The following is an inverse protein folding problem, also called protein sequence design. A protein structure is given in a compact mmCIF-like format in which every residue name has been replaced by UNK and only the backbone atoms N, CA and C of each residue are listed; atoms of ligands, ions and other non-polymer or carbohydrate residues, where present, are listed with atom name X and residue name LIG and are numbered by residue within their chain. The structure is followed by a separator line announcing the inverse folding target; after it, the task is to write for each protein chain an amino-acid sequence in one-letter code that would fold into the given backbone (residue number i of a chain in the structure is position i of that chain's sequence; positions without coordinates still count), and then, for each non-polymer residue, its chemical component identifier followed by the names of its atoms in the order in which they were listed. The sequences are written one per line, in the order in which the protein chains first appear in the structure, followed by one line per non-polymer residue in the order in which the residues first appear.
data_IF_360387692010
#
_entry.id   IF_360387692010
#
_cell.length_a   1.000
_cell.length_b   1.000
_cell.length_c   1.000
_cell.angle_alpha   90.00
_cell.angle_beta   90.00
_cell.angle_gamma   90.00
#
_symmetry.space_group_name_H-M   'P 1'
#
loop_
_entity.id
_entity.type
_entity.pdbx_description
1 polymer ?
#
# COMPACT_ATOMS: atom_id res chain seq x y z
N UNK A 1 5.12 -4.06 13.52
CA UNK A 1 4.79 -2.80 13.15
C UNK A 1 4.41 -1.48 11.96
N UNK A 2 2.89 -2.25 12.11
CA UNK A 2 2.33 -1.29 10.64
C UNK A 2 2.25 0.16 10.80
N UNK A 3 1.77 0.92 9.49
CA UNK A 3 1.35 2.15 9.67
C UNK A 3 -0.44 2.32 9.31
N UNK A 4 -0.85 3.26 9.74
CA UNK A 4 -2.37 3.34 9.88
C UNK A 4 -2.25 4.18 9.51
N UNK A 5 -3.78 4.85 9.01
CA UNK A 5 -4.24 6.29 9.11
C UNK A 5 -5.46 6.19 8.49
N UNK A 6 -6.20 7.05 8.83
CA UNK A 6 -7.81 7.54 8.71
C UNK A 6 -8.07 8.42 7.47
N UNK A 7 -8.33 7.57 6.51
CA UNK A 7 -8.41 8.51 5.25
C UNK A 7 -9.82 8.37 4.11
N UNK A 8 -9.51 8.99 3.08
CA UNK A 8 -10.78 8.53 2.29
C UNK A 8 -10.36 7.28 0.80
N UNK A 9 -10.72 6.48 0.48
CA UNK A 9 -10.80 5.62 -0.17
C UNK A 9 -11.23 5.17 -1.49
N UNK A 10 -10.83 4.85 -2.67
CA UNK A 10 -11.46 4.42 -3.68
C UNK A 10 -11.34 3.05 -4.53
N UNK A 11 -11.98 2.08 -4.15
CA UNK A 11 -12.16 0.77 -4.45
C UNK A 11 -12.80 0.32 -5.94
N UNK A 12 -12.06 0.32 -6.55
CA UNK A 12 -12.92 0.22 -8.37
C UNK A 12 -13.81 1.30 -7.87
N UNK A 13 -15.60 0.84 -8.46
CA UNK A 13 -16.65 2.02 -7.78
C UNK A 13 -16.73 2.12 -6.79
N UNK A 14 -16.43 2.04 -5.50
CA UNK A 14 -16.48 1.97 -4.48
C UNK A 14 -15.67 3.24 -3.81
N UNK A 15 -16.40 3.86 -2.73
CA UNK A 15 -15.99 4.93 -2.18
C UNK A 15 -16.08 5.35 -0.61
N UNK A 16 -15.51 5.55 0.04
CA UNK A 16 -15.77 5.82 1.80
C UNK A 16 -14.69 5.89 2.90
N UNK A 17 -14.68 6.06 3.58
CA UNK A 17 -14.10 6.60 4.43
C UNK A 17 -13.43 5.37 5.29
N UNK A 18 -12.45 4.74 5.15
CA UNK A 18 -11.43 3.55 5.87
C UNK A 18 -10.14 3.97 7.10
N UNK A 19 -9.91 3.32 7.39
CA UNK A 19 -8.58 3.28 8.41
C UNK A 19 -7.82 2.15 7.13
N UNK A 20 -6.77 2.73 7.04
CA UNK A 20 -5.95 1.97 6.45
C UNK A 20 -4.93 1.73 6.85
N UNK A 21 -4.34 0.50 7.19
CA UNK A 21 -3.47 -0.58 7.89
C UNK A 21 -2.28 -0.73 6.79
N UNK A 22 -1.38 -0.14 6.65
CA UNK A 22 -0.09 -0.93 6.21
C UNK A 22 1.04 -1.59 6.76
N UNK A 23 0.69 -3.25 6.94
CA UNK A 23 1.07 -4.36 7.69
C UNK A 23 2.27 -4.53 6.96
N UNK A 24 2.96 -5.83 7.35
CA UNK A 24 4.02 -5.95 7.26
C UNK A 24 3.99 -6.64 5.57
N UNK A 25 3.17 -7.31 5.63
CA UNK A 25 2.89 -8.55 4.55
C UNK A 25 1.41 -8.52 3.86
N UNK A 26 0.74 -7.36 4.20
CA UNK A 26 -0.64 -7.11 3.60
C UNK A 26 -1.32 -5.72 4.07
N UNK A 27 -1.96 -4.79 3.30
CA UNK A 27 -2.54 -3.43 3.62
C UNK A 27 -4.12 -3.91 3.61
N UNK A 28 -4.35 -3.31 4.80
CA UNK A 28 -5.80 -3.43 4.81
C UNK A 28 -6.78 -2.39 5.02
N UNK A 29 -7.65 -2.40 4.20
CA UNK A 29 -9.07 -1.65 4.99
C UNK A 29 -9.67 -1.54 6.01
N UNK A 30 -10.42 -1.30 6.43
CA UNK A 30 -11.20 -0.75 7.30
C UNK A 30 -11.99 -0.03 7.66
N UNK A 31 -13.60 -0.28 7.85
CA UNK A 31 -14.87 1.08 7.38
C UNK A 31 -15.42 0.48 6.80
N UNK A 32 -15.75 2.06 6.31
CA UNK A 32 -17.07 1.74 4.65
C UNK A 32 -16.68 0.82 4.10
N UNK A 33 -15.38 0.45 3.19
CA UNK A 33 -14.69 -0.57 2.69
C UNK A 33 -14.06 -1.48 3.57
N UNK A 34 -14.21 -2.83 2.98
CA UNK A 34 -13.52 -3.52 4.09
C UNK A 34 -12.68 -4.40 2.70
N UNK A 35 -11.35 -4.09 2.47
CA UNK A 35 -10.39 -5.32 2.07
C UNK A 35 -9.21 -5.85 2.48
N UNK A 36 -8.55 -6.16 1.98
CA UNK A 36 -7.10 -6.97 2.83
C UNK A 36 -6.79 -7.39 0.83
N UNK A 37 -5.37 -6.76 0.90
CA UNK A 37 -4.28 -7.35 -0.40
C UNK A 37 -3.04 -7.62 0.48
N UNK A 38 -2.92 -8.54 -0.21
CA UNK A 38 -1.45 -9.08 0.51
C UNK A 38 -0.25 -8.17 -0.50
N UNK A 39 0.45 -8.09 -0.12
CA UNK A 39 1.67 -7.02 -0.16
C UNK A 39 2.09 -7.21 -1.79
N UNK A 40 2.38 -8.22 -2.13
CA UNK A 40 2.66 -9.24 -3.23
C UNK A 40 1.59 -9.36 -4.20
N UNK A 41 0.44 -8.98 -3.99
CA UNK A 41 -0.71 -8.61 -5.12
C UNK A 41 -0.66 -6.72 -5.56
N UNK A 42 -0.02 -6.33 -4.99
CA UNK A 42 0.34 -4.85 -5.25
C UNK A 42 0.64 -4.84 -6.29
N UNK A 43 0.13 -4.03 -7.16
CA UNK A 43 1.00 -3.60 -8.62
C UNK A 43 0.74 -2.20 -9.15
N UNK A 44 1.60 -1.54 -9.90
CA UNK A 44 1.32 -0.28 -11.01
C UNK A 44 1.22 1.25 -9.31
N UNK A 45 1.91 0.54 -8.56
CA UNK A 45 2.20 1.42 -7.33
C UNK A 45 2.87 3.50 -7.66
N UNK A 46 1.83 3.85 -7.69
CA UNK A 46 2.34 5.21 -7.84
C UNK A 46 1.25 6.09 -6.86
N UNK A 47 2.34 7.69 -6.57
CA UNK A 47 2.18 8.55 -5.61
C UNK A 47 1.81 9.97 -6.74
N UNK A 48 0.61 10.62 -6.31
CA UNK A 48 0.69 12.21 -7.48
C UNK A 48 -0.14 12.74 -6.47
N UNK A 49 -0.20 14.05 -5.97
CA UNK A 49 -0.90 14.33 -5.44
C UNK A 49 -1.80 14.43 -3.52
N UNK A 50 -0.48 13.41 -3.57
CA UNK A 50 -1.23 13.14 -2.13
C UNK A 50 -1.64 11.59 -2.31
N UNK A 51 -2.04 11.34 -3.14
CA UNK A 51 -2.84 9.97 -3.76
C UNK A 51 -1.48 8.91 -3.77
N UNK A 52 -2.39 7.74 -3.14
CA UNK A 52 -1.28 6.53 -3.61
C UNK A 52 -2.43 5.75 -4.11
N UNK A 53 -1.88 5.63 -5.39
CA UNK A 53 -2.90 4.36 -6.17
C UNK A 53 -1.70 3.22 -6.43
N UNK A 54 -2.39 1.87 -6.58
CA UNK A 54 -2.06 0.70 -7.05
C UNK A 54 -3.34 0.06 -7.90
N UNK A 55 -2.90 -1.31 -8.28
CA UNK A 55 -3.88 -2.04 -8.63
C UNK A 55 -3.92 -3.24 -7.54
N UNK A 56 -4.68 -3.54 -7.00
CA UNK A 56 -5.14 -4.86 -6.15
C UNK A 56 -6.21 -5.55 -6.67
N UNK A 57 -5.97 -7.08 -6.69
CA UNK A 57 -7.12 -8.17 -6.59
C UNK A 57 -7.85 -7.44 -7.60
N UNK A 58 -7.34 -7.45 -8.85
CA UNK A 58 -7.94 -6.97 -10.24
C UNK A 58 -9.15 -5.65 -10.05
N UNK A 59 -8.60 -5.06 -8.88
CA UNK A 59 -8.97 -3.80 -9.11
C UNK A 59 -8.36 -2.27 -8.73
N UNK A 60 -8.49 -1.32 -9.46
CA UNK A 60 -7.79 0.19 -8.87
C UNK A 60 -8.20 0.52 -7.43
N UNK A 61 -6.75 1.03 -7.26
CA UNK A 61 -7.51 1.39 -5.38
C UNK A 61 -6.46 3.05 -5.47
N UNK A 62 -7.30 3.58 -4.60
CA UNK A 62 -6.45 4.93 -4.46
C UNK A 62 -6.96 5.08 -2.83
N UNK A 63 -6.05 5.72 -2.41
CA UNK A 63 -5.78 6.18 -0.60
C UNK A 63 -5.32 7.54 -0.90
N UNK A 64 -6.14 8.38 -0.13
CA UNK A 64 -5.74 9.87 -0.18
C UNK A 64 -4.98 10.00 0.91
N UNK A 65 -3.82 10.22 1.11
CA UNK A 65 -2.89 10.00 2.38
C UNK A 65 -2.12 11.39 2.60
N UNK A 66 -2.69 12.26 1.19
CA UNK A 66 -2.17 13.73 1.63
C UNK A 66 -0.24 13.50 1.63
N UNK A 67 -0.02 14.02 2.71
CA UNK A 67 1.58 14.24 3.08
C UNK A 67 1.99 13.03 3.10
N UNK A 68 1.18 11.86 3.38
CA UNK A 68 1.67 10.42 4.10
C UNK A 68 1.92 9.46 2.84
N UNK A 69 1.63 10.15 1.83
CA UNK A 69 1.38 9.15 0.46
C UNK A 69 2.66 8.75 0.29
N UNK A 70 3.39 9.51 0.24
CA UNK A 70 5.11 9.28 -0.40
C UNK A 70 5.58 8.56 0.64
N UNK A 71 5.18 8.34 1.97
CA UNK A 71 6.48 7.54 3.22
C UNK A 71 5.55 6.21 2.97
N UNK A 72 4.36 6.26 2.53
CA UNK A 72 3.81 4.71 2.43
C UNK A 72 4.36 3.83 0.91
N UNK A 73 4.33 4.80 0.06
CA UNK A 73 4.62 4.40 -1.54
C UNK A 73 6.08 3.84 -0.93
N UNK A 74 6.67 4.45 -0.22
CA UNK A 74 8.45 3.61 -0.47
C UNK A 74 8.23 2.80 1.07
N UNK A 75 7.38 2.41 2.12
CA UNK A 75 7.36 1.25 2.52
C UNK A 75 6.80 0.44 1.77
N UNK A 76 5.86 0.60 1.21
CA UNK A 76 5.13 -0.83 0.09
C UNK A 76 6.16 -1.44 -0.78
N UNK A 77 7.19 0.13 -1.50
CA UNK A 77 7.75 -0.60 -2.41
C UNK A 77 8.97 -0.78 -2.14
N UNK A 78 9.77 -0.74 -1.10
CA UNK A 78 10.96 -1.46 -0.09
C UNK A 78 10.61 -2.30 0.12
N UNK A 79 11.28 -3.75 -0.20
CA UNK A 79 11.37 -4.76 0.39
C UNK A 79 12.03 -4.97 1.67
N UNK A 80 11.48 -5.79 2.19
CA UNK A 80 12.02 -6.26 4.02
C UNK A 80 13.36 -6.69 3.89
N UNK A 81 14.02 -6.32 4.78
CA UNK A 81 15.49 -6.83 4.99
C UNK A 81 15.66 -8.71 4.69
N UNK A 82 16.30 -8.83 3.99
CA UNK A 82 16.84 -9.87 3.57
C UNK A 82 17.87 -10.77 3.53
N UNK A 83 17.68 -12.07 3.63
CA UNK A 83 19.08 -12.28 2.95
C UNK A 83 19.29 -12.57 1.69
N UNK A 84 18.53 -12.57 1.00
CA UNK A 84 19.01 -11.90 -0.71
C UNK A 84 19.79 -10.76 -0.59
N UNK A 85 19.20 -9.52 -0.28
CA UNK A 85 20.04 -8.48 -0.07
C UNK A 85 21.79 -8.32 0.44
N UNK A 86 22.06 -9.47 1.14
CA UNK A 86 23.47 -10.05 1.73
C UNK A 86 24.19 -10.62 0.54
N UNK A 87 23.60 -11.38 -0.27
CA UNK A 87 24.42 -11.77 -1.34
C UNK A 87 24.42 -10.91 -2.63
N UNK A 88 23.63 -10.64 -2.56
CA UNK A 88 23.63 -9.67 -3.69
C UNK A 88 25.05 -9.19 -4.30
N UNK A 89 25.45 -10.40 -3.63
CA UNK A 89 25.48 -10.13 -3.73
C UNK A 89 26.38 -10.05 -3.88
N UNK A 90 25.65 -10.60 -4.42
CA UNK A 90 26.42 -10.90 -4.35
C UNK A 90 27.43 -9.99 -5.29
N UNK A 91 27.51 -10.71 -4.94
CA UNK A 91 27.60 -10.13 -5.75
C UNK A 91 27.54 -9.87 -5.64
N UNK A 92 27.49 -9.90 -5.24
CA UNK A 92 27.57 -9.86 -5.70
C UNK A 92 27.73 -9.92 -5.66
#
# INVERSE_FOLDING_TARGET
MGKEADIRAEVGDAAGEVRALLERDELILRGEIRRRFPRTALQDITVADGVLSFTGAGQAVRLHLGDAAATWHTAITTPPPSLRAKLGLDRG
#
